data_IF_461498153047
#
_entry.id   IF_461498153047
#
_cell.length_a   1.000
_cell.length_b   1.000
_cell.length_c   1.000
_cell.angle_alpha   90.00
_cell.angle_beta   90.00
_cell.angle_gamma   90.00
#
_symmetry.space_group_name_H-M   'P 1'
#
loop_
_entity.id
_entity.type
_entity.pdbx_description
1 polymer ?
#
# COMPACT_ATOMS: atom_id res chain seq x y z
N UNK A 1 18.45 12.16 -20.46
CA UNK A 1 16.89 11.20 -19.85
C UNK A 1 17.30 9.76 -20.43
N UNK A 2 17.72 8.67 -20.04
CA UNK A 2 17.86 7.26 -20.77
C UNK A 2 15.81 6.99 -20.84
N UNK A 3 16.04 5.67 -21.48
CA UNK A 3 14.98 5.29 -21.99
C UNK A 3 14.87 4.41 -20.64
N UNK A 4 14.98 4.28 -19.77
CA UNK A 4 15.14 3.61 -18.75
C UNK A 4 14.64 4.22 -16.98
N UNK A 5 15.29 5.49 -17.52
CA UNK A 5 14.68 6.51 -16.60
C UNK A 5 13.47 7.10 -16.68
N UNK A 6 12.71 7.46 -17.94
CA UNK A 6 11.69 7.83 -18.50
C UNK A 6 10.77 6.60 -18.19
N UNK A 7 10.94 5.65 -18.20
CA UNK A 7 9.76 4.23 -17.90
C UNK A 7 9.73 4.48 -16.23
N UNK A 8 10.72 4.52 -15.20
CA UNK A 8 10.50 4.53 -13.78
C UNK A 8 10.17 6.02 -13.57
N UNK A 9 10.08 7.04 -14.18
CA UNK A 9 9.66 8.17 -13.87
C UNK A 9 7.78 8.31 -14.55
N UNK A 10 7.78 7.30 -15.74
CA UNK A 10 6.23 7.06 -15.89
C UNK A 10 5.63 5.70 -14.93
N UNK A 11 6.33 4.90 -14.38
CA UNK A 11 6.07 4.22 -13.27
C UNK A 11 4.98 4.68 -12.30
N UNK A 12 6.08 5.95 -12.05
CA UNK A 12 6.02 6.38 -10.72
C UNK A 12 4.85 7.53 -10.79
N UNK A 13 4.29 8.09 -12.08
CA UNK A 13 3.67 8.76 -12.53
C UNK A 13 2.30 8.10 -12.46
N UNK A 14 2.21 6.94 -13.17
CA UNK A 14 1.11 6.18 -13.39
C UNK A 14 0.18 5.40 -11.87
N UNK A 15 1.22 5.24 -11.18
CA UNK A 15 1.24 4.64 -9.78
C UNK A 15 0.47 5.73 -9.32
N UNK A 16 0.94 6.92 -8.90
CA UNK A 16 0.29 8.28 -8.37
C UNK A 16 -1.10 8.60 -9.08
N UNK A 17 -1.63 8.62 -10.22
CA UNK A 17 -2.39 8.71 -11.24
C UNK A 17 -2.98 8.19 -10.68
N UNK A 18 -3.28 6.48 -10.32
CA UNK A 18 -4.12 5.55 -9.92
C UNK A 18 -4.34 5.68 -8.68
N UNK A 19 -3.45 6.07 -7.31
CA UNK A 19 -4.21 6.41 -5.97
C UNK A 19 -4.39 7.56 -6.10
N UNK A 20 -4.83 8.38 -6.71
CA UNK A 20 -5.43 9.74 -6.72
C UNK A 20 -6.53 9.60 -7.29
N UNK A 21 -6.89 8.89 -8.68
CA UNK A 21 -7.97 8.82 -9.37
C UNK A 21 -8.97 7.67 -8.36
N UNK A 22 -8.78 6.83 -7.12
CA UNK A 22 -9.68 6.35 -6.27
C UNK A 22 -9.65 6.92 -5.33
N UNK A 23 -9.14 7.54 -4.90
CA UNK A 23 -9.36 8.68 -3.86
C UNK A 23 -10.38 9.59 -4.35
N UNK A 24 -10.17 10.57 -5.60
CA UNK A 24 -11.46 11.30 -6.18
C UNK A 24 -12.71 10.50 -6.73
N UNK A 25 -12.72 9.11 -7.06
CA UNK A 25 -13.78 8.49 -6.93
C UNK A 25 -14.71 8.35 -5.74
N UNK A 26 -14.03 8.16 -4.37
CA UNK A 26 -14.83 8.10 -3.41
C UNK A 26 -15.47 9.36 -2.82
N UNK A 27 -14.67 10.53 -3.36
CA UNK A 27 -14.80 12.10 -2.80
C UNK A 27 -15.94 12.17 -4.33
N UNK A 28 -16.71 11.97 -5.06
CA UNK A 28 -17.37 12.13 -6.01
C UNK A 28 -18.99 11.52 -5.72
N UNK A 29 -18.58 10.23 -5.09
CA UNK A 29 -19.64 9.85 -4.15
C UNK A 29 -20.41 10.56 -3.74
N UNK A 30 -19.14 10.59 -2.32
CA UNK A 30 -19.52 11.91 -1.22
C UNK A 30 -20.02 12.64 -2.07
N UNK A 31 -20.43 13.67 -3.07
CA UNK A 31 -20.52 14.86 -3.37
C UNK A 31 -21.81 14.37 -4.58
N UNK A 32 -22.04 13.30 -4.29
CA UNK A 32 -23.50 12.65 -5.74
C UNK A 32 -23.16 13.12 -6.85
N UNK A 33 -21.98 12.99 -7.50
CA UNK A 33 -21.98 12.29 -8.62
C UNK A 33 -20.94 10.85 -9.17
N UNK A 34 -22.17 9.97 -9.20
CA UNK A 34 -22.01 8.55 -9.19
C UNK A 34 -21.12 8.43 -10.63
N UNK A 35 -21.16 8.90 -11.56
CA UNK A 35 -20.78 8.91 -13.13
C UNK A 35 -19.72 9.33 -13.29
N UNK A 36 -19.25 10.01 -12.53
CA UNK A 36 -18.07 10.74 -11.95
C UNK A 36 -16.96 9.84 -11.81
N UNK A 37 -17.55 9.55 -10.44
CA UNK A 37 -17.27 8.37 -9.07
C UNK A 37 -16.66 6.88 -10.71
N UNK A 38 -17.59 6.70 -11.41
CA UNK A 38 -17.51 5.68 -12.16
C UNK A 38 -16.27 5.69 -13.21
N UNK A 39 -16.14 6.55 -14.17
CA UNK A 39 -14.97 7.21 -14.77
C UNK A 39 -13.79 7.77 -14.08
N UNK A 40 -13.85 8.17 -12.82
CA UNK A 40 -12.51 7.83 -12.03
C UNK A 40 -12.05 6.33 -11.74
N UNK A 41 -12.45 5.60 -11.59
CA UNK A 41 -12.49 3.96 -11.12
C UNK A 41 -11.77 3.54 -12.49
N UNK A 42 -12.35 3.96 -13.29
CA UNK A 42 -12.38 3.47 -14.66
C UNK A 42 -11.12 3.42 -15.50
N UNK A 43 -10.49 4.75 -15.22
CA UNK A 43 -9.26 5.43 -15.28
C UNK A 43 -8.24 4.96 -14.38
N UNK A 44 -8.68 4.94 -13.61
CA UNK A 44 -7.40 4.21 -12.50
C UNK A 44 -7.49 2.97 -12.64
N UNK A 45 -8.28 2.12 -12.79
CA UNK A 45 -8.16 0.88 -13.67
C UNK A 45 -7.12 0.65 -14.82
N UNK A 46 -7.48 1.77 -15.85
CA UNK A 46 -6.14 1.84 -16.87
C UNK A 46 -4.79 2.43 -16.40
N UNK A 47 -4.46 3.15 -15.58
CA UNK A 47 -3.51 3.72 -15.32
C UNK A 47 -2.38 2.60 -14.33
N UNK A 48 -3.17 1.87 -13.91
CA UNK A 48 -2.89 0.25 -13.35
C UNK A 48 -2.15 -0.40 -14.65
N UNK A 49 -2.49 -0.79 -15.60
CA UNK A 49 -2.27 -1.12 -16.97
C UNK A 49 -1.15 -0.88 -17.40
N UNK A 50 -0.68 0.46 -17.41
CA UNK A 50 -0.03 1.19 -17.57
C UNK A 50 1.50 1.17 -16.77
N UNK A 51 1.38 1.30 -15.53
CA UNK A 51 2.30 1.09 -14.42
C UNK A 51 2.44 -0.38 -14.68
N UNK A 52 2.00 -1.28 -14.80
CA UNK A 52 2.50 -2.54 -15.01
C UNK A 52 3.06 -3.01 -16.26
N UNK A 53 2.36 -2.37 -17.16
CA UNK A 53 3.53 -2.48 -18.35
C UNK A 53 4.65 -1.82 -18.45
N UNK A 54 4.93 -0.60 -18.05
CA UNK A 54 6.43 -0.44 -17.54
C UNK A 54 7.30 -0.61 -16.34
N UNK A 55 6.15 -1.14 -15.50
CA UNK A 55 7.43 -2.04 -14.43
C UNK A 55 7.98 -3.78 -15.41
N UNK A 56 6.78 -4.03 -15.75
CA UNK A 56 7.26 -5.12 -16.60
C UNK A 56 8.37 -5.14 -18.19
N UNK A 57 8.46 -3.70 -18.48
CA UNK A 57 9.46 -3.30 -19.56
C UNK A 57 10.79 -3.19 -18.59
N UNK A 58 10.65 -2.74 -17.70
CA UNK A 58 12.11 -2.51 -16.84
C UNK A 58 12.69 -3.55 -15.98
N UNK A 59 11.85 -5.04 -16.64
CA UNK A 59 12.33 -5.74 -15.91
C UNK A 59 11.88 -6.18 -13.87
N UNK A 60 10.99 -5.42 -13.73
CA UNK A 60 10.52 -5.04 -12.14
C UNK A 60 9.87 -6.46 -12.15
N UNK A 61 8.91 -7.51 -12.85
CA UNK A 61 8.61 -8.10 -12.20
C UNK A 61 9.04 -9.62 -12.19
N UNK A 62 9.21 -9.92 -11.43
CA UNK A 62 10.33 -11.06 -11.23
C UNK A 62 9.53 -12.47 -11.09
N UNK A 63 10.31 -13.43 -10.06
CA UNK A 63 9.28 -14.34 -9.57
C UNK A 63 9.03 -14.34 -8.10
N UNK A 64 8.27 -15.30 -7.45
CA UNK A 64 7.77 -14.18 -6.06
C UNK A 64 8.91 -14.49 -5.23
N UNK A 65 9.81 -15.59 -5.09
CA UNK A 65 10.46 -15.30 -3.77
C UNK A 65 11.18 -13.97 -4.51
N UNK A 66 11.64 -13.46 -5.47
CA UNK A 66 12.75 -12.43 -5.57
C UNK A 66 11.83 -11.22 -5.31
N UNK A 67 10.56 -11.38 -5.89
CA UNK A 67 9.42 -9.93 -5.39
C UNK A 67 9.08 -9.66 -3.97
N UNK A 68 9.06 -11.26 -3.37
CA UNK A 68 9.05 -10.91 -1.54
C UNK A 68 10.35 -10.28 -1.28
N UNK A 69 11.34 -10.48 -1.74
CA UNK A 69 12.61 -10.26 -1.28
C UNK A 69 12.68 -8.50 -1.33
N UNK A 70 12.09 -8.35 -2.36
CA UNK A 70 11.97 -6.87 -2.57
C UNK A 70 10.77 -6.15 -1.82
N UNK A 71 10.37 -6.63 -1.57
CA UNK A 71 8.68 -5.98 -0.89
C UNK A 71 9.54 -6.05 0.60
N UNK A 72 10.21 -6.98 1.34
CA UNK A 72 10.80 -6.85 2.31
C UNK A 72 11.61 -5.71 2.50
N UNK A 73 12.75 -5.93 1.64
CA UNK A 73 13.84 -4.79 1.77
C UNK A 73 13.43 -3.06 1.50
N UNK A 74 11.93 -3.20 1.22
CA UNK A 74 11.07 -1.67 0.78
C UNK A 74 10.54 -1.36 2.02
N UNK A 75 9.86 -2.06 2.58
CA UNK A 75 9.03 -2.39 3.79
C UNK A 75 10.00 -1.86 5.21
N UNK A 76 11.32 -3.08 4.97
CA UNK A 76 12.71 -2.51 6.03
C UNK A 76 13.01 -1.35 6.05
N UNK A 77 13.23 -0.43 4.48
CA UNK A 77 13.34 0.56 4.81
C UNK A 77 12.23 2.02 5.23
N UNK A 78 11.67 1.53 4.75
CA UNK A 78 10.34 2.51 5.30
C UNK A 78 10.17 2.42 6.50
N UNK A 79 9.91 1.50 7.26
CA UNK A 79 10.07 1.60 9.12
C UNK A 79 11.49 2.02 9.80
N UNK A 80 12.58 1.42 9.20
CA UNK A 80 13.81 1.56 10.12
C UNK A 80 14.67 2.58 9.43
N UNK A 81 13.82 3.49 8.43
CA UNK A 81 14.84 4.94 7.41
C UNK A 81 14.40 5.98 7.33
N UNK A 82 13.25 5.77 6.50
CA UNK A 82 12.49 6.79 6.09
C UNK A 82 11.31 7.44 6.82
N UNK A 83 10.53 6.80 7.55
CA UNK A 83 9.33 6.94 8.34
C UNK A 83 10.03 7.80 9.46
N UNK A 84 10.85 7.43 10.33
CA UNK A 84 11.40 7.95 11.45
C UNK A 84 11.39 9.46 11.92
N UNK A 85 12.10 10.02 10.61
CA UNK A 85 12.97 10.88 10.17
C UNK A 85 11.46 12.01 10.67
N UNK A 86 10.65 11.61 9.12
CA UNK A 86 9.75 12.63 8.84
C UNK A 86 8.48 12.44 9.25
N UNK A 87 8.00 11.83 10.83
CA UNK A 87 7.40 11.52 12.39
C UNK A 87 7.99 12.61 12.44
N UNK A 88 9.25 12.39 12.92
CA UNK A 88 9.83 13.55 13.53
C UNK A 88 10.09 15.12 13.52
N UNK A 89 10.10 15.24 12.00
CA UNK A 89 10.19 16.39 11.32
C UNK A 89 8.54 16.86 11.85
N UNK A 90 7.87 16.18 11.37
CA UNK A 90 6.12 16.44 11.39
C UNK A 90 5.75 16.71 12.83
N UNK A 91 6.23 16.64 13.88
CA UNK A 91 6.08 16.80 15.05
C UNK A 91 6.54 18.01 15.53
N UNK A 92 7.87 18.28 15.00
CA UNK A 92 8.95 19.48 14.81
C UNK A 92 7.87 20.65 14.41
N UNK A 93 7.41 20.65 13.14
CA UNK A 93 6.50 21.32 12.62
C UNK A 93 5.38 21.78 13.24
N UNK A 94 5.01 21.09 14.19
CA UNK A 94 3.07 21.01 14.51
C UNK A 94 2.51 20.62 12.88
N UNK A 95 2.79 19.34 12.71
CA UNK A 95 1.94 19.00 11.39
C UNK A 95 0.97 17.60 12.46
N UNK A 96 0.25 18.08 12.57
CA UNK A 96 -0.34 16.79 13.63
C UNK A 96 -1.46 16.02 12.34
N UNK A 97 -1.49 16.50 10.57
CA UNK A 97 -1.97 15.41 9.93
C UNK A 97 -0.96 14.73 9.69
N UNK A 98 0.12 15.13 9.39
CA UNK A 98 1.28 14.72 8.82
C UNK A 98 1.60 13.54 9.98
N UNK A 99 1.96 13.70 11.17
CA UNK A 99 1.95 12.80 12.35
C UNK A 99 1.60 11.82 12.26
N UNK A 100 0.06 11.64 12.30
CA UNK A 100 -0.64 10.62 12.15
C UNK A 100 -0.50 9.54 11.05
N UNK A 101 -0.44 10.56 10.02
CA UNK A 101 -0.08 9.57 8.81
C UNK A 101 0.97 8.64 8.82
N UNK A 102 2.24 9.35 9.36
CA UNK A 102 3.01 8.70 9.42
C UNK A 102 3.40 7.68 10.26
N UNK A 103 3.02 8.38 11.57
CA UNK A 103 2.78 7.16 12.60
C UNK A 103 2.42 6.05 12.41
N UNK A 104 1.28 5.91 12.02
CA UNK A 104 0.18 4.80 11.26
C UNK A 104 1.19 4.18 9.84
N UNK A 105 1.60 4.52 9.05
CA UNK A 105 2.38 4.18 8.32
C UNK A 105 3.51 3.25 8.90
N UNK A 106 4.43 4.43 9.72
CA UNK A 106 5.40 3.58 10.48
C UNK A 106 4.75 1.87 11.26
N UNK A 107 3.89 2.34 11.84
CA UNK A 107 3.55 1.14 12.94
C UNK A 107 2.85 -0.39 11.64
N UNK A 108 2.84 -0.26 10.45
CA UNK A 108 1.92 -0.98 9.71
C UNK A 108 2.97 -1.59 8.85
N UNK A 109 3.98 -0.89 8.19
CA UNK A 109 5.25 -1.43 7.72
C UNK A 109 6.01 -2.57 8.49
N UNK A 110 5.95 -2.23 9.55
CA UNK A 110 6.63 -2.90 10.37
C UNK A 110 5.67 -4.34 10.07
N UNK A 111 4.67 -4.84 10.48
CA UNK A 111 3.95 -5.99 10.03
C UNK A 111 3.82 -6.31 8.81
N UNK A 112 3.56 -5.61 7.80
CA UNK A 112 4.02 -5.43 6.09
C UNK A 112 5.49 -6.35 6.12
N UNK A 113 6.56 -6.01 6.57
CA UNK A 113 7.91 -6.68 6.50
C UNK A 113 7.83 -8.33 7.51
N UNK A 114 7.16 -8.37 8.56
CA UNK A 114 6.82 -9.39 8.79
C UNK A 114 6.38 -10.54 8.24
N UNK A 115 5.05 -10.12 7.78
CA UNK A 115 4.04 -10.86 7.06
C UNK A 115 4.34 -11.56 5.26
N UNK A 116 5.84 -10.13 4.87
CA UNK A 116 6.23 -10.68 3.49
C UNK A 116 7.45 -11.65 4.33
N UNK A 117 8.22 -11.81 5.20
CA UNK A 117 9.23 -12.64 6.09
C UNK A 117 8.27 -14.08 6.09
N UNK A 118 7.18 -13.95 6.40
CA UNK A 118 6.70 -15.44 6.66
C UNK A 118 5.96 -15.85 5.42
N UNK A 119 5.89 -15.00 4.40
CA UNK A 119 5.35 -15.26 2.85
C UNK A 119 6.82 -15.97 2.29
N UNK A 120 7.94 -15.32 2.41
CA UNK A 120 8.76 -15.77 2.11
C UNK A 120 9.35 -17.28 2.29
N UNK A 121 9.62 -17.44 3.70
CA UNK A 121 9.63 -18.76 4.08
C UNK A 121 8.78 -20.03 3.80
N UNK A 122 7.66 -19.51 3.37
CA UNK A 122 6.50 -20.62 2.67
C UNK A 122 7.12 -20.65 1.57
N UNK A 123 7.13 -19.86 0.89
CA UNK A 123 7.85 -20.28 -0.86
C UNK A 123 9.16 -20.92 -0.92
N UNK A 124 9.97 -20.32 0.11
CA UNK A 124 11.22 -21.12 -0.35
C UNK A 124 11.09 -22.64 0.35
N UNK A 125 10.69 -22.39 1.43
CA UNK A 125 10.21 -23.87 1.54
C UNK A 125 9.39 -25.11 0.90
N UNK A 126 8.98 -24.95 -0.66
CA UNK A 126 8.31 -24.95 -2.22
C UNK A 126 6.58 -25.53 -1.49
N UNK A 127 6.07 -24.63 -0.42
CA UNK A 127 5.03 -24.55 -0.10
C UNK A 127 4.22 -23.04 -0.62
N UNK A 128 2.74 -22.40 -0.09
CA UNK A 128 2.34 -21.46 -0.08
C UNK A 128 1.94 -21.03 1.33
N UNK A 129 1.62 -19.77 1.23
CA UNK A 129 0.70 -19.40 2.74
C UNK A 129 -0.41 -20.02 2.87
N UNK A 130 -1.24 -20.27 4.12
CA UNK A 130 -2.11 -20.98 4.63
C UNK A 130 -3.23 -20.37 4.15
N UNK A 131 -4.44 -20.49 3.80
CA UNK A 131 -5.28 -19.91 2.92
C UNK A 131 -6.50 -19.35 4.71
N UNK A 132 -5.92 -17.80 4.28
CA UNK A 132 -6.38 -17.25 5.54
C UNK A 132 -7.46 -15.95 4.89
N UNK A 133 -8.62 -15.64 5.72
CA UNK A 133 -9.23 -14.11 5.71
C UNK A 133 -7.84 -12.87 5.95
N UNK A 134 -7.89 -11.99 5.49
CA UNK A 134 -6.81 -11.32 5.32
C UNK A 134 -8.12 -9.98 5.53
N UNK A 135 -8.19 -9.01 6.11
CA UNK A 135 -8.66 -7.42 6.61
C UNK A 135 -8.09 -6.50 6.82
N UNK A 136 -7.88 -5.42 5.90
CA UNK A 136 -7.30 -4.08 5.94
C UNK A 136 -7.75 -2.89 6.43
N UNK A 137 -7.05 -2.46 7.72
CA UNK A 137 -8.01 -1.28 8.34
C UNK A 137 -7.90 0.00 7.24
N UNK A 138 -9.43 0.61 6.87
CA UNK A 138 -9.79 1.28 5.90
C UNK A 138 -8.56 3.23 6.84
N UNK A 139 -8.62 3.44 7.74
CA UNK A 139 -7.90 4.03 8.24
C UNK A 139 -6.47 4.43 8.54
N UNK A 140 -5.96 3.21 8.73
CA UNK A 140 -4.66 3.33 9.35
C UNK A 140 -3.78 1.84 8.04
N UNK A 141 -3.93 1.14 7.22
CA UNK A 141 -3.69 0.10 6.49
C UNK A 141 -3.30 -1.04 7.60
N UNK A 142 -3.46 -1.16 9.00
CA UNK A 142 -3.39 -2.37 9.73
C UNK A 142 -4.12 -3.58 9.00
N UNK A 143 -2.72 -4.12 8.47
CA UNK A 143 -3.00 -5.36 8.11
C UNK A 143 -3.06 -6.88 9.07
N UNK A 144 -4.53 -7.88 8.83
CA UNK A 144 -4.89 -8.41 10.09
C UNK A 144 -5.11 -10.11 9.26
N UNK A 145 -5.05 -11.63 9.61
CA UNK A 145 -5.13 -12.30 9.45
C UNK A 145 -6.89 -12.68 10.02
N UNK A 146 -7.89 -13.91 9.94
CA UNK A 146 -8.93 -14.67 10.25
C UNK A 146 -9.92 -13.56 10.77
N UNK A 147 -9.90 -12.66 11.42
CA UNK A 147 -10.38 -11.29 12.05
C UNK A 147 -10.76 -10.28 12.32
N UNK A 148 -11.15 -9.30 11.44
CA UNK A 148 -10.88 -7.80 12.46
C UNK A 148 -11.24 -7.74 13.82
N UNK A 149 -10.18 -6.93 14.84
CA UNK A 149 -10.29 -7.00 16.09
C UNK A 149 -11.30 -6.22 16.39
N UNK A 150 -11.92 -5.93 17.29
CA UNK A 150 -13.08 -5.43 17.94
C UNK A 150 -12.32 -3.44 18.05
N UNK A 151 -11.33 -3.16 18.44
CA UNK A 151 -10.77 -2.23 18.13
C UNK A 151 -9.50 -2.36 17.66
N UNK A 152 -8.72 -1.17 16.21
CA UNK A 152 -7.63 -1.40 15.63
C UNK A 152 -6.93 -1.08 16.79
N UNK A 153 -5.51 -1.72 16.39
CA UNK A 153 -4.39 -1.68 17.66
C UNK A 153 -3.42 -0.19 17.13
N UNK A 154 -3.33 -0.28 16.13
CA UNK A 154 -2.89 1.09 15.37
C UNK A 154 -3.41 2.63 15.86
N UNK A 155 -4.79 2.47 15.21
CA UNK A 155 -5.45 3.86 15.22
C UNK A 155 -6.76 3.67 15.98
N UNK A 156 -7.32 2.72 16.80
CA UNK A 156 -8.11 2.87 17.73
C UNK A 156 -9.94 2.58 16.89
N UNK A 157 -10.12 2.79 16.03
CA UNK A 157 -11.31 2.76 15.02
C UNK A 157 -11.88 1.10 15.13
N UNK A 158 -13.51 1.19 15.18
CA UNK A 158 -13.74 0.34 15.64
C UNK A 158 -13.68 -0.70 14.08
N UNK A 159 -13.97 -2.27 14.55
CA UNK A 159 -13.95 -3.62 13.98
C UNK A 159 -14.63 -3.29 12.31
N UNK A 160 -15.57 -2.34 12.18
CA UNK A 160 -16.03 -1.97 10.93
C UNK A 160 -15.68 -0.89 10.03
N UNK A 161 -14.24 -0.72 10.31
CA UNK A 161 -13.53 -0.17 9.57
C UNK A 161 -12.86 -0.81 9.00
N UNK A 162 -13.04 -1.89 9.48
CA UNK A 162 -11.70 -2.82 8.50
C UNK A 162 -12.56 -3.88 6.90
N UNK A 163 -11.76 -3.99 6.13
CA UNK A 163 -12.20 -4.30 4.70
C UNK A 163 -12.01 -5.78 4.51
N UNK A 164 -12.63 -7.28 4.33
CA UNK A 164 -11.99 -7.92 3.66
C UNK A 164 -11.39 -8.29 2.27
N UNK A 165 -9.86 -8.17 2.35
CA UNK A 165 -9.15 -8.16 0.84
C UNK A 165 -9.87 -9.71 0.10
N UNK A 166 -9.95 -10.12 -0.86
CA UNK A 166 -10.33 -11.17 -1.82
C UNK A 166 -8.88 -11.11 -2.77
#
# INVERSE_FOLDING_TARGET
MSTKENLAEAFAGESQANRKYLAFAKQAEVDGFPQVAKLFRAAAHAETVHAHAHLRAMGGIKKTEENLKEAIAGEGFEFQTMYPPYLEEAKQEGDRMAEISFRNALAVEEIHHDLYQKALAAVMSGGDLAARKVYVCEICGNTVYDEAPDKCPVCQVPKDRFTLID
#
